data_IF_653052538685
#
_entry.id   IF_653052538685
#
_cell.length_a   1.000
_cell.length_b   1.000
_cell.length_c   1.000
_cell.angle_alpha   90.00
_cell.angle_beta   90.00
_cell.angle_gamma   90.00
#
_symmetry.space_group_name_H-M   'P 1'
#
loop_
_entity.id
_entity.type
_entity.pdbx_description
1 polymer ?
#
# COMPACT_ATOMS: atom_id res chain seq x y z
N UNK A 1 -24.74 23.78 2.62
CA UNK A 1 -22.77 23.64 3.29
C UNK A 1 -22.89 22.85 4.21
N UNK A 2 -22.41 21.46 4.36
CA UNK A 2 -22.74 20.60 5.65
C UNK A 2 -21.12 21.14 6.48
N UNK A 3 -21.15 21.68 7.76
CA UNK A 3 -20.34 22.37 8.21
C UNK A 3 -19.05 21.29 8.15
N UNK A 4 -17.81 21.84 8.05
CA UNK A 4 -16.53 21.31 7.76
C UNK A 4 -16.19 20.41 9.56
N UNK A 5 -16.63 19.45 9.69
CA UNK A 5 -16.27 18.70 10.94
C UNK A 5 -15.04 18.49 10.96
N UNK A 6 -14.50 19.10 11.78
CA UNK A 6 -12.40 18.45 12.40
C UNK A 6 -12.10 16.95 11.62
N UNK A 7 -11.15 16.81 10.69
CA UNK A 7 -10.98 15.54 10.80
C UNK A 7 -10.32 14.64 11.83
N UNK A 8 -11.47 13.80 12.52
CA UNK A 8 -10.56 13.21 13.02
C UNK A 8 -8.99 12.02 13.32
N UNK A 9 -8.07 12.16 14.14
CA UNK A 9 -6.51 11.64 14.31
C UNK A 9 -6.34 10.80 14.92
N UNK A 10 -5.12 9.85 15.00
CA UNK A 10 -5.44 9.08 16.01
C UNK A 10 -5.62 9.23 17.66
N UNK A 11 -4.92 10.64 17.82
CA UNK A 11 -4.89 11.40 19.10
C UNK A 11 -6.08 12.00 19.62
N UNK A 12 -7.56 11.53 18.91
CA UNK A 12 -9.05 11.58 19.73
C UNK A 12 -9.17 9.88 19.86
N UNK A 13 -8.29 9.15 19.55
CA UNK A 13 -8.71 7.97 20.42
C UNK A 13 -8.00 7.56 21.51
N UNK A 14 -8.43 6.45 22.13
CA UNK A 14 -7.79 5.71 23.14
C UNK A 14 -6.72 4.84 22.25
N UNK A 15 -5.28 4.84 23.23
CA UNK A 15 -4.16 4.22 22.62
C UNK A 15 -4.13 2.80 22.16
N UNK A 16 -5.17 2.37 23.46
CA UNK A 16 -5.65 0.95 23.34
C UNK A 16 -7.01 0.70 22.36
N UNK A 17 -7.77 1.64 21.61
CA UNK A 17 -8.53 1.44 21.15
C UNK A 17 -8.26 0.73 19.26
N UNK A 18 -6.75 2.13 19.34
CA UNK A 18 -5.69 1.96 17.86
C UNK A 18 -5.17 0.74 17.87
N UNK A 19 -4.99 0.34 19.08
CA UNK A 19 -4.05 -1.67 19.14
C UNK A 19 -5.18 -2.47 18.50
N UNK A 20 -6.15 -1.97 19.19
CA UNK A 20 -7.60 -2.77 18.79
C UNK A 20 -7.91 -2.86 17.72
N UNK A 21 -7.83 -1.93 17.14
CA UNK A 21 -8.58 -1.78 15.58
C UNK A 21 -7.65 -1.97 14.64
N UNK A 22 -6.04 -2.01 15.32
CA UNK A 22 -5.08 -2.93 14.25
C UNK A 22 -5.14 -4.47 14.40
N UNK A 23 -5.46 -5.05 15.51
CA UNK A 23 -5.58 -6.69 15.53
C UNK A 23 -6.95 -6.72 14.52
N UNK A 24 -7.91 -6.24 14.34
CA UNK A 24 -9.39 -5.94 13.82
C UNK A 24 -8.66 -6.03 11.95
N UNK A 25 -7.72 -5.33 11.57
CA UNK A 25 -7.52 -4.79 10.27
C UNK A 25 -6.56 -5.58 9.90
N UNK A 26 -5.70 -6.23 10.59
CA UNK A 26 -5.07 -7.42 10.28
C UNK A 26 -5.42 -9.04 10.48
N UNK A 27 -6.83 -8.92 10.87
CA UNK A 27 -7.79 -10.14 10.71
C UNK A 27 -7.27 -11.29 12.22
N UNK A 28 -6.53 -10.31 12.99
CA UNK A 28 -6.44 -11.28 14.37
C UNK A 28 -7.25 -10.87 15.28
N UNK A 29 -8.53 -10.62 14.54
CA UNK A 29 -10.13 -10.36 15.43
C UNK A 29 -11.00 -10.25 14.35
N UNK A 30 -11.91 -10.84 14.65
CA UNK A 30 -12.79 -10.27 13.76
C UNK A 30 -13.79 -8.89 14.12
N UNK A 31 -15.49 -8.47 13.36
CA UNK A 31 -15.72 -7.49 13.55
C UNK A 31 -16.86 -7.03 14.62
N UNK A 32 -17.04 -8.90 15.28
CA UNK A 32 -17.53 -8.89 16.29
C UNK A 32 -16.66 -8.74 17.87
N UNK A 33 -15.55 -9.78 17.67
CA UNK A 33 -14.59 -9.76 18.65
C UNK A 33 -14.13 -8.18 19.19
N UNK A 34 -13.99 -7.15 17.69
CA UNK A 34 -13.53 -5.26 17.77
C UNK A 34 -14.97 -4.91 19.04
N UNK A 35 -15.69 -5.11 18.34
CA UNK A 35 -16.90 -4.68 19.06
C UNK A 35 -17.12 -4.60 20.24
N UNK A 36 -17.37 -6.51 21.15
CA UNK A 36 -17.03 -6.95 22.47
C UNK A 36 -16.07 -6.15 23.13
N UNK A 37 -14.54 -6.17 22.81
CA UNK A 37 -13.57 -5.45 23.38
C UNK A 37 -13.51 -3.96 23.40
N UNK A 38 -14.24 -3.44 22.24
CA UNK A 38 -14.49 -1.77 22.36
C UNK A 38 -15.17 -1.32 23.40
N UNK A 39 -16.62 -1.97 23.22
CA UNK A 39 -17.58 -1.66 24.49
C UNK A 39 -16.54 -1.11 26.09
N UNK A 40 -15.71 -1.53 26.67
CA UNK A 40 -14.63 -1.13 27.35
C UNK A 40 -14.53 0.08 27.30
N UNK A 41 -14.25 0.90 25.99
CA UNK A 41 -13.98 2.19 25.96
C UNK A 41 -15.36 2.86 25.51
N UNK A 42 -15.92 2.62 25.17
CA UNK A 42 -17.37 3.08 24.64
C UNK A 42 -18.39 3.22 25.74
N UNK A 43 -18.09 3.65 27.07
CA UNK A 43 -19.03 3.66 28.21
C UNK A 43 -19.86 2.20 28.27
N UNK A 44 -19.72 1.29 27.75
CA UNK A 44 -20.56 0.22 27.96
C UNK A 44 -21.20 -0.57 27.02
N UNK A 45 -21.73 0.66 25.98
CA UNK A 45 -22.76 0.76 24.94
C UNK A 45 -22.20 0.05 23.51
N UNK A 46 -22.60 -1.23 23.14
CA UNK A 46 -22.44 -1.52 21.64
C UNK A 46 -22.75 -0.90 20.78
N UNK A 47 -23.94 0.53 20.80
CA UNK A 47 -23.79 1.43 19.85
C UNK A 47 -22.51 2.49 19.69
N UNK A 48 -22.18 2.31 21.34
CA UNK A 48 -20.98 3.65 20.77
C UNK A 48 -19.49 2.87 20.70
N UNK A 49 -19.54 1.43 20.56
CA UNK A 49 -18.63 0.47 19.85
C UNK A 49 -18.38 0.18 18.50
N UNK A 50 -19.82 0.58 17.81
CA UNK A 50 -20.02 0.53 16.26
C UNK A 50 -20.07 1.70 15.77
N UNK A 51 -19.96 3.57 16.50
CA UNK A 51 -19.70 4.38 16.60
C UNK A 51 -18.39 4.74 15.98
N UNK A 52 -17.35 3.81 17.42
CA UNK A 52 -16.12 3.90 17.29
C UNK A 52 -15.40 3.29 16.26
N UNK A 53 -16.00 2.17 15.57
CA UNK A 53 -15.60 1.41 14.72
C UNK A 53 -15.56 2.26 13.07
N UNK A 54 -16.89 3.09 12.80
CA UNK A 54 -17.13 3.88 11.71
C UNK A 54 -16.21 5.05 12.06
N UNK A 55 -16.11 5.54 12.88
CA UNK A 55 -14.88 6.60 12.91
C UNK A 55 -13.36 6.20 12.75
N UNK A 56 -13.10 5.06 12.76
CA UNK A 56 -12.02 4.40 12.18
C UNK A 56 -11.86 3.76 10.81
N UNK A 57 -12.91 3.91 10.40
CA UNK A 57 -13.14 3.25 8.74
C UNK A 57 -13.09 4.23 8.06
N UNK A 58 -12.30 3.92 6.76
CA UNK A 58 -12.03 4.26 5.61
C UNK A 58 -12.80 5.71 5.62
N UNK A 59 -12.33 7.03 4.99
CA UNK A 59 -13.48 8.19 4.37
C UNK A 59 -12.57 7.86 2.95
N UNK A 60 -12.75 7.56 2.21
CA UNK A 60 -12.31 7.78 0.78
C UNK A 60 -12.78 8.74 -0.17
N UNK A 61 -13.69 9.13 0.23
CA UNK A 61 -14.89 10.39 -0.28
C UNK A 61 -13.94 11.63 0.03
N UNK A 62 -13.48 11.99 1.09
CA UNK A 62 -12.92 12.81 1.72
C UNK A 62 -11.54 12.62 1.58
N UNK A 63 -11.06 11.60 1.60
CA UNK A 63 -9.28 11.39 1.11
C UNK A 63 -9.23 11.73 -0.07
N UNK A 64 -9.83 12.06 -1.05
CA UNK A 64 -9.31 11.46 -2.17
C UNK A 64 -8.87 13.19 -2.87
N UNK A 65 -7.46 12.89 -3.57
CA UNK A 65 -6.75 14.33 -3.91
C UNK A 65 -6.50 14.46 -5.32
N UNK A 66 -6.80 13.03 -5.59
CA UNK A 66 -6.91 13.34 -7.44
C UNK A 66 -8.38 12.73 -7.69
N UNK A 67 -9.18 13.43 -8.45
CA UNK A 67 -10.50 12.77 -8.97
C UNK A 67 -9.98 11.91 -10.17
N UNK A 68 -11.42 11.29 -10.02
CA UNK A 68 -10.93 9.77 -11.05
C UNK A 68 -11.06 10.26 -12.45
N UNK A 69 -11.65 11.80 -13.33
CA UNK A 69 -11.96 12.29 -14.18
C UNK A 69 -11.01 13.25 -14.17
N UNK A 70 -9.85 13.52 -14.15
CA UNK A 70 -8.92 14.75 -13.73
C UNK A 70 -8.49 14.51 -15.31
N UNK A 71 -8.61 15.53 -16.23
CA UNK A 71 -8.05 15.67 -17.31
C UNK A 71 -6.71 15.67 -17.78
N UNK A 72 -6.11 15.49 -16.70
CA UNK A 72 -4.41 16.08 -17.01
C UNK A 72 -3.82 14.36 -17.33
N UNK A 73 -4.82 13.41 -16.95
CA UNK A 73 -4.90 11.82 -16.89
C UNK A 73 -5.58 11.26 -17.25
N UNK A 74 -5.02 10.15 -18.22
CA UNK A 74 -5.40 8.56 -18.70
C UNK A 74 -5.67 7.51 -17.87
N UNK A 75 -6.72 7.32 -17.33
CA UNK A 75 -6.75 5.86 -16.52
C UNK A 75 -7.61 4.97 -17.05
N UNK A 76 -7.48 3.79 -17.05
CA UNK A 76 -7.63 2.55 -17.70
C UNK A 76 -7.67 0.91 -16.56
N UNK A 77 -8.72 0.20 -16.88
CA UNK A 77 -8.45 -0.92 -16.28
C UNK A 77 -8.04 -1.48 -17.41
N UNK A 78 -6.89 -2.84 -17.34
CA UNK A 78 -6.62 -3.44 -18.60
C UNK A 78 -5.94 -5.17 -18.21
N UNK A 79 -6.11 -6.18 -18.29
CA UNK A 79 -6.46 -7.24 -18.15
C UNK A 79 -4.97 -7.77 -18.80
N UNK A 80 -4.30 -8.81 -18.04
CA UNK A 80 -2.74 -9.41 -18.78
C UNK A 80 -2.67 -11.18 -18.00
N UNK A 81 -2.12 -11.72 -18.82
CA UNK A 81 -1.86 -12.94 -18.30
C UNK A 81 -1.04 -13.10 -17.18
N UNK A 82 -1.62 -13.83 -15.93
CA UNK A 82 -0.74 -14.48 -15.30
C UNK A 82 -0.45 -15.90 -14.82
N UNK A 83 -0.19 -16.75 -15.43
CA UNK A 83 -0.21 -18.21 -15.91
C UNK A 83 0.44 -19.00 -14.58
N UNK A 84 1.43 -18.85 -13.89
CA UNK A 84 1.83 -19.06 -12.38
C UNK A 84 0.72 -18.13 -11.18
N UNK A 85 0.19 -17.73 -11.68
CA UNK A 85 -1.01 -17.14 -10.54
C UNK A 85 -2.14 -17.54 -10.88
N UNK A 86 -3.62 -17.26 -11.17
CA UNK A 86 -4.65 -17.06 -11.43
C UNK A 86 -5.17 -17.09 -12.77
N UNK A 87 -3.97 -17.11 -13.89
CA UNK A 87 -4.44 -17.17 -15.15
C UNK A 87 -4.52 -16.26 -16.05
N UNK A 88 -5.57 -15.20 -15.19
CA UNK A 88 -5.44 -13.49 -15.28
C UNK A 88 -5.67 -12.97 -14.70
N UNK A 89 -5.32 -11.69 -14.52
CA UNK A 89 -5.30 -10.72 -13.50
C UNK A 89 -5.70 -9.23 -14.10
N UNK A 90 -6.23 -8.34 -13.44
CA UNK A 90 -6.39 -7.04 -13.90
C UNK A 90 -5.46 -6.04 -13.13
N UNK A 91 -5.32 -4.92 -13.61
CA UNK A 91 -4.38 -3.70 -12.80
C UNK A 91 -5.21 -1.86 -13.30
N UNK A 92 -5.79 -1.21 -12.51
CA UNK A 92 -5.80 0.18 -12.54
C UNK A 92 -4.34 0.88 -13.33
N UNK A 93 -4.33 1.46 -14.27
CA UNK A 93 -3.08 2.03 -15.00
C UNK A 93 -3.93 3.28 -15.18
N UNK A 94 -2.68 4.49 -14.17
CA UNK A 94 -2.54 5.76 -14.13
C UNK A 94 -1.75 6.82 -15.21
N UNK A 95 -1.95 7.21 -16.19
CA UNK A 95 -0.88 7.97 -16.74
C UNK A 95 -1.28 9.30 -17.43
N UNK A 96 -0.03 10.32 -17.58
CA UNK A 96 -0.37 11.51 -18.21
C UNK A 96 -0.70 11.31 -18.98
N UNK A 97 -2.01 12.60 -19.19
CA UNK A 97 -2.55 12.59 -20.56
C UNK A 97 -1.80 13.55 -21.53
N UNK A 98 -0.41 13.77 -21.18
CA UNK A 98 0.31 14.34 -22.48
C UNK A 98 1.10 14.06 -22.91
N UNK A 99 1.18 13.20 -24.54
CA UNK A 99 1.90 12.48 -25.45
C UNK A 99 3.49 13.41 -25.22
N UNK A 100 4.47 12.44 -24.23
CA UNK A 100 5.67 13.34 -24.10
C UNK A 100 6.63 12.06 -24.27
N UNK A 101 7.88 11.99 -24.08
CA UNK A 101 9.00 10.96 -24.14
C UNK A 101 9.05 9.84 -23.13
N UNK A 102 9.48 8.46 -23.27
CA UNK A 102 9.04 6.98 -22.64
C UNK A 102 9.13 7.98 -21.32
N UNK A 103 8.26 7.13 -20.40
CA UNK A 103 8.12 7.66 -18.88
C UNK A 103 8.45 5.87 -18.06
N UNK A 104 8.96 6.18 -16.91
CA UNK A 104 9.13 5.35 -15.95
C UNK A 104 7.86 4.76 -15.23
N UNK A 105 7.85 3.10 -14.91
CA UNK A 105 6.75 2.92 -14.58
C UNK A 105 6.76 2.26 -12.51
N UNK A 106 5.73 2.61 -12.75
CA UNK A 106 5.50 2.43 -10.81
C UNK A 106 4.76 1.36 -10.74
N UNK A 107 4.80 -0.45 -9.86
CA UNK A 107 4.09 -0.62 -9.65
C UNK A 107 3.41 -0.25 -8.28
N UNK A 108 1.94 -0.06 -7.90
CA UNK A 108 1.45 0.33 -6.68
C UNK A 108 1.11 -0.96 -6.09
N UNK A 109 1.52 -1.49 -5.08
CA UNK A 109 0.83 -2.36 -4.40
C UNK A 109 0.06 -2.41 -2.85
N UNK A 110 -1.34 -2.38 -2.86
CA UNK A 110 -2.59 -2.70 -2.44
C UNK A 110 -2.25 -2.92 -1.25
N UNK A 111 -2.96 -2.40 -0.08
CA UNK A 111 -3.35 -2.90 1.12
C UNK A 111 -3.63 -4.44 1.44
N UNK A 112 -4.23 -5.34 2.30
CA UNK A 112 -5.05 -6.03 2.48
C UNK A 112 -6.50 -5.68 2.50
N UNK A 113 -7.34 -5.26 1.46
CA UNK A 113 -8.10 -4.73 1.03
C UNK A 113 -8.59 -4.92 -0.42
N UNK A 114 -7.63 -5.20 -1.03
CA UNK A 114 -7.41 -5.31 -2.67
C UNK A 114 -7.10 -3.91 -3.18
N UNK A 115 -7.35 -3.82 -4.52
CA UNK A 115 -7.40 -2.15 -5.30
C UNK A 115 -8.44 -1.49 -4.86
N UNK A 116 -8.79 -0.57 -3.79
CA UNK A 116 -9.38 -0.12 -3.53
C UNK A 116 -9.49 1.28 -4.02
N UNK A 117 -10.17 2.32 -3.97
CA UNK A 117 -10.71 3.65 -4.47
C UNK A 117 -9.41 4.68 -3.93
N UNK A 118 -8.58 4.35 -2.54
CA UNK A 118 -7.61 4.60 -2.04
C UNK A 118 -6.51 4.56 -3.18
N UNK A 119 -6.18 3.26 -3.38
CA UNK A 119 -5.09 3.06 -3.90
C UNK A 119 -5.08 3.35 -5.38
N UNK A 120 -6.31 3.54 -6.45
CA UNK A 120 -6.58 4.28 -7.76
C UNK A 120 -5.83 5.56 -7.09
N UNK A 121 -6.73 6.15 -6.16
CA UNK A 121 -5.70 7.61 -5.89
C UNK A 121 -4.31 7.56 -5.92
N UNK A 122 -3.58 6.95 -4.82
CA UNK A 122 -2.46 6.86 -5.05
C UNK A 122 -1.91 6.78 -6.09
N UNK A 123 -2.00 5.96 -7.25
CA UNK A 123 -1.71 5.31 -8.76
C UNK A 123 -1.91 6.82 -9.55
N UNK A 124 -2.96 7.69 -9.53
CA UNK A 124 -3.40 8.89 -10.11
C UNK A 124 -2.27 10.01 -9.55
N UNK A 125 -2.12 10.11 -8.28
CA UNK A 125 -1.10 11.20 -7.82
C UNK A 125 0.02 11.16 -8.49
N UNK A 126 0.63 9.90 -8.47
CA UNK A 126 1.64 9.31 -9.07
C UNK A 126 2.34 9.60 -10.51
N UNK A 127 1.10 9.21 -11.38
CA UNK A 127 0.63 9.41 -12.57
C UNK A 127 0.82 11.28 -12.76
N UNK A 128 0.15 12.38 -12.16
CA UNK A 128 0.80 13.52 -11.46
C UNK A 128 2.14 14.00 -11.58
N UNK A 129 2.82 12.95 -10.96
CA UNK A 129 4.35 13.25 -10.97
C UNK A 129 4.92 12.75 -12.06
N UNK A 130 4.48 12.83 -12.83
CA UNK A 130 5.32 12.07 -14.63
C UNK A 130 5.32 10.54 -14.25
N UNK A 131 4.62 9.57 -13.75
CA UNK A 131 5.16 8.34 -13.93
C UNK A 131 3.63 7.38 -14.39
N UNK A 132 3.84 6.10 -14.98
CA UNK A 132 3.06 5.32 -14.99
C UNK A 132 2.58 4.29 -14.16
N UNK A 133 1.69 4.64 -13.44
CA UNK A 133 1.48 3.71 -12.35
C UNK A 133 0.24 2.82 -12.69
N UNK A 134 0.68 1.23 -12.23
CA UNK A 134 -0.18 0.36 -12.26
C UNK A 134 -0.55 -0.41 -11.47
N UNK A 135 -1.06 -0.22 -10.83
CA UNK A 135 -1.85 -1.10 -9.57
C UNK A 135 -3.04 -2.44 -9.84
N UNK A 136 -2.15 -3.57 -9.72
CA UNK A 136 -2.53 -5.08 -9.83
C UNK A 136 -3.84 -4.89 -8.63
N UNK A 137 -4.76 -5.56 -9.44
CA UNK A 137 -6.05 -6.38 -8.38
C UNK A 137 -6.09 -7.43 -7.77
N UNK A 138 -5.46 -7.67 -6.75
CA UNK A 138 -5.28 -9.37 -5.93
C UNK A 138 -6.36 -9.67 -5.74
N UNK A 139 -7.35 -8.58 -5.75
CA UNK A 139 -9.20 -9.72 -5.52
C UNK A 139 -9.64 -9.43 -6.99
N UNK A 140 -8.88 -9.54 -8.12
CA UNK A 140 -9.78 -9.78 -8.96
C UNK A 140 -9.92 -11.27 -9.49
N UNK A 141 -9.43 -11.95 -9.04
CA UNK A 141 -9.83 -13.67 -8.91
C UNK A 141 -11.43 -13.83 -8.64
N UNK A 142 -11.81 -13.00 -7.43
CA UNK A 142 -12.81 -13.05 -6.57
C UNK A 142 -13.84 -12.12 -6.65
N UNK A 143 -13.49 -11.27 -8.20
CA UNK A 143 -14.69 -10.33 -8.68
C UNK A 143 -14.10 -9.12 -7.83
N UNK A 144 -13.15 -8.59 -7.80
CA UNK A 144 -12.21 -7.67 -7.37
C UNK A 144 -13.14 -7.04 -5.95
N UNK A 145 -12.63 -5.53 -5.84
CA UNK A 145 -13.23 -4.86 -4.58
C UNK A 145 -14.77 -5.05 -4.33
N UNK A 146 -15.50 -5.10 -3.02
CA UNK A 146 -16.68 -5.08 -3.44
C UNK A 146 -17.28 -3.72 -2.94
N UNK A 147 -16.86 -2.97 -2.50
CA UNK A 147 -17.47 -1.56 -2.59
C UNK A 147 -17.44 -1.65 -0.66
N UNK A 148 -17.40 -2.81 -0.08
CA UNK A 148 -16.79 -2.78 1.66
C UNK A 148 -15.87 -3.53 1.82
N UNK A 149 -15.12 -2.70 2.91
CA UNK A 149 -13.67 -2.85 3.57
C UNK A 149 -13.91 -4.29 4.44
N UNK A 150 -14.91 -5.02 5.23
CA UNK A 150 -15.10 -6.07 5.61
C UNK A 150 -15.59 -7.44 4.56
N UNK A 151 -15.86 -6.86 3.61
CA UNK A 151 -16.68 -7.98 2.19
C UNK A 151 -14.99 -8.20 2.03
N UNK A 152 -14.55 -7.02 1.32
CA UNK A 152 -12.53 -7.38 0.67
C UNK A 152 -12.04 -7.66 1.81
N UNK A 153 -11.70 -7.64 3.06
CA UNK A 153 -10.88 -8.65 3.76
C UNK A 153 -11.07 -9.88 3.90
N UNK A 154 -12.78 -10.09 3.83
CA UNK A 154 -13.28 -11.72 4.10
C UNK A 154 -12.65 -12.71 2.40
N UNK A 155 -12.52 -11.39 1.32
CA UNK A 155 -12.10 -12.34 0.22
C UNK A 155 -10.66 -12.21 0.11
N UNK A 156 -10.10 -11.48 0.75
CA UNK A 156 -8.80 -11.44 0.63
C UNK A 156 -8.04 -12.75 1.56
N UNK A 157 -8.86 -12.75 2.84
CA UNK A 157 -8.55 -14.11 3.16
C UNK A 157 -8.18 -15.56 2.44
N UNK A 158 -9.36 -15.08 1.77
CA UNK A 158 -9.32 -17.00 0.71
C UNK A 158 -8.68 -16.88 -0.02
N UNK A 159 -7.56 -15.65 -0.74
CA UNK A 159 -6.41 -15.80 -1.61
C UNK A 159 -5.46 -16.50 -0.80
N UNK A 160 -4.72 -17.32 -2.12
CA UNK A 160 -3.03 -18.24 -1.91
C UNK A 160 -2.33 -16.88 -2.06
N UNK A 161 -1.63 -16.59 -0.68
CA UNK A 161 -0.60 -15.70 -0.90
C UNK A 161 0.37 -16.08 -1.90
N UNK A 162 0.61 -17.37 -2.16
CA UNK A 162 2.06 -17.64 -2.87
C UNK A 162 1.52 -16.94 -4.69
N UNK A 163 0.24 -17.41 -5.24
CA UNK A 163 -0.07 -17.46 -6.02
C UNK A 163 -0.24 -15.60 -6.31
N UNK A 164 -1.10 -14.98 -5.79
CA UNK A 164 -1.15 -13.89 -5.75
C UNK A 164 0.25 -13.02 -5.68
N UNK A 165 1.20 -13.31 -4.89
CA UNK A 165 2.74 -12.69 -5.57
C UNK A 165 3.04 -13.02 -6.49
N UNK A 166 2.69 -14.10 -7.55
CA UNK A 166 3.10 -14.65 -8.97
C UNK A 166 2.18 -13.78 -9.93
N UNK A 167 0.60 -12.86 -9.21
CA UNK A 167 0.28 -12.37 -10.20
C UNK A 167 1.23 -10.89 -9.76
N UNK A 168 1.78 -10.19 -8.96
CA UNK A 168 2.54 -9.13 -8.86
C UNK A 168 3.75 -9.27 -9.59
N UNK A 169 4.50 -10.37 -9.70
CA UNK A 169 5.83 -10.66 -10.36
C UNK A 169 5.06 -10.52 -12.13
N UNK A 170 3.84 -11.23 -12.87
CA UNK A 170 3.97 -10.98 -13.94
C UNK A 170 3.22 -9.18 -14.20
N UNK A 171 2.62 -9.13 -13.26
CA UNK A 171 3.03 -7.82 -13.61
C UNK A 171 3.57 -6.26 -13.32
N UNK A 172 4.72 -6.79 -12.88
CA UNK A 172 6.13 -6.33 -13.59
C UNK A 172 6.41 -6.23 -14.83
N UNK A 173 6.25 -7.59 -15.36
CA UNK A 173 6.69 -8.11 -16.72
C UNK A 173 5.81 -7.16 -17.50
N UNK A 174 4.62 -7.46 -17.51
CA UNK A 174 3.56 -6.64 -17.98
C UNK A 174 3.62 -5.31 -18.03
N UNK A 175 3.86 -4.79 -16.83
CA UNK A 175 4.18 -3.43 -17.00
C UNK A 175 5.04 -2.42 -17.88
N UNK A 176 6.05 -3.26 -17.11
CA UNK A 176 7.55 -2.91 -18.44
C UNK A 176 7.20 -2.64 -20.33
N UNK A 177 6.03 -3.83 -19.67
CA UNK A 177 5.99 -4.01 -21.77
C UNK A 177 4.70 -2.53 -22.05
N UNK A 178 4.45 -1.94 -21.93
CA UNK A 178 3.54 -1.20 -21.60
C UNK A 178 3.71 0.16 -23.13
N UNK A 179 2.92 0.17 -23.84
CA UNK A 179 3.50 1.40 -24.75
C UNK A 179 3.98 2.84 -23.78
N UNK A 180 5.35 3.27 -24.14
CA UNK A 180 5.52 4.62 -23.62
C UNK A 180 6.29 4.75 -22.19
N UNK A 181 6.50 3.48 -21.87
CA UNK A 181 7.36 2.66 -21.16
C UNK A 181 8.93 2.81 -21.56
N UNK A 182 9.91 3.56 -20.41
CA UNK A 182 11.45 3.90 -20.55
C UNK A 182 12.30 2.58 -20.29
N UNK A 183 11.54 1.02 -19.68
CA UNK A 183 11.88 0.03 -19.08
C UNK A 183 12.54 0.18 -17.61
N UNK A 184 12.10 1.40 -17.12
CA UNK A 184 13.04 1.22 -16.12
C UNK A 184 11.71 1.20 -15.08
N UNK A 185 11.51 0.35 -13.94
CA UNK A 185 10.72 -0.33 -13.15
C UNK A 185 10.84 0.22 -12.21
N UNK A 186 9.89 1.18 -11.04
CA UNK A 186 9.81 0.96 -9.24
C UNK A 186 8.67 0.41 -9.11
N UNK A 187 8.80 0.21 -7.38
CA UNK A 187 7.37 -0.38 -6.82
C UNK A 187 7.31 0.22 -5.64
N UNK A 188 5.93 0.31 -5.35
CA UNK A 188 5.79 1.11 -3.84
C UNK A 188 4.27 0.11 -3.04
N UNK A 189 4.48 0.09 -2.17
CA UNK A 189 3.52 -0.83 -1.28
C UNK A 189 2.79 -0.68 -0.26
N UNK A 190 2.13 -0.68 0.48
CA UNK A 190 1.45 -0.25 2.01
C UNK A 190 0.90 -1.51 2.78
N UNK A 191 1.10 -1.47 3.86
CA UNK A 191 1.22 -2.87 4.55
C UNK A 191 1.15 -4.12 4.21
N UNK A 192 0.42 -4.97 3.85
CA UNK A 192 0.37 -6.11 2.63
C UNK A 192 1.26 -5.64 1.78
N UNK A 193 0.96 -4.89 0.82
CA UNK A 193 1.78 -4.29 0.22
C UNK A 193 3.23 -4.06 0.25
N UNK A 194 3.82 -3.74 0.77
CA UNK A 194 4.99 -3.05 1.56
C UNK A 194 5.40 -4.29 1.88
N UNK A 195 4.83 -5.33 2.57
CA UNK A 195 5.63 -6.83 2.77
C UNK A 195 5.84 -7.61 1.06
N UNK A 196 4.83 -7.40 0.13
CA UNK A 196 4.89 -7.93 -0.85
C UNK A 196 5.88 -7.04 -1.67
N UNK A 197 5.87 -5.90 -1.87
CA UNK A 197 7.43 -4.94 -2.34
C UNK A 197 8.64 -5.72 -2.16
N UNK A 198 9.09 -5.77 -0.57
CA UNK A 198 10.11 -6.92 -0.32
C UNK A 198 10.57 -7.53 -0.90
N UNK A 199 9.16 -8.63 -1.12
CA UNK A 199 9.44 -9.96 -1.41
C UNK A 199 9.48 -9.47 -3.13
N UNK A 200 9.34 -9.35 -4.17
CA UNK A 200 9.09 -8.55 -5.29
C UNK A 200 10.68 -8.28 -5.59
N UNK A 201 10.98 -7.06 -4.56
CA UNK A 201 12.90 -6.79 -4.80
C UNK A 201 13.38 -8.48 -4.82
N UNK A 202 13.05 -8.94 -4.14
CA UNK A 202 13.81 -10.37 -4.20
C UNK A 202 13.77 -11.10 -5.41
N UNK A 203 12.49 -10.73 -6.43
CA UNK A 203 12.01 -11.97 -7.10
C UNK A 203 12.17 -11.16 -8.90
N UNK A 204 11.98 -10.18 -8.43
CA UNK A 204 11.99 -9.55 -9.78
C UNK A 204 13.93 -8.69 -9.98
N UNK A 205 13.93 -9.18 -10.88
CA UNK A 205 15.86 -8.41 -11.21
C UNK A 205 15.50 -7.37 -11.63
N UNK A 206 14.85 -6.92 -12.46
CA UNK A 206 14.75 -5.73 -13.11
C UNK A 206 14.20 -4.77 -12.51
N UNK A 207 13.91 -4.65 -11.00
CA UNK A 207 13.48 -3.68 -10.20
C UNK A 207 14.14 -2.65 -9.85
N UNK A 208 14.11 -1.57 -10.47
CA UNK A 208 15.54 -0.64 -10.13
C UNK A 208 15.62 0.40 -8.62
N UNK A 209 13.78 0.27 -7.92
CA UNK A 209 13.82 1.11 -6.92
C UNK A 209 12.77 0.25 -6.27
N UNK A 210 12.34 0.03 -4.96
CA UNK A 210 11.54 -0.32 -3.88
C UNK A 210 10.99 0.20 -2.69
N UNK A 211 9.49 0.81 -2.71
CA UNK A 211 9.72 2.02 -1.08
C UNK A 211 8.44 1.25 -0.56
N UNK A 212 9.00 0.11 0.20
CA UNK A 212 7.93 -0.52 1.18
C UNK A 212 7.27 0.70 2.56
N UNK A 213 6.10 0.62 2.44
CA UNK A 213 5.60 1.38 3.63
C UNK A 213 4.86 0.61 4.89
N UNK A 214 5.80 0.48 5.79
CA UNK A 214 5.29 -0.40 6.81
C UNK A 214 5.02 -1.84 6.74
N UNK A 215 5.69 -2.60 5.92
CA UNK A 215 5.58 -3.90 5.57
C UNK A 215 6.69 -4.64 6.47
N UNK A 216 6.72 -6.04 6.18
CA UNK A 216 7.59 -6.86 7.03
C UNK A 216 8.96 -7.33 5.89
N UNK A 217 9.83 -7.76 6.98
CA UNK A 217 10.57 -8.04 6.00
C UNK A 217 10.63 -9.45 5.22
N UNK A 218 10.85 -10.00 3.67
CA UNK A 218 10.99 -11.05 2.61
C UNK A 218 11.69 -11.98 3.63
N UNK A 219 11.65 -13.21 3.25
CA UNK A 219 12.37 -14.65 3.99
C UNK A 219 13.83 -13.78 3.52
N UNK A 220 14.76 -14.10 4.21
CA UNK A 220 15.89 -13.25 4.64
C UNK A 220 16.78 -14.09 3.70
N UNK A 221 16.80 -15.30 3.99
CA UNK A 221 17.25 -16.47 2.62
C UNK A 221 17.45 -15.92 1.44
N UNK A 222 16.82 -14.99 0.63
CA UNK A 222 16.64 -14.75 -0.47
C UNK A 222 17.06 -12.83 -0.65
N UNK A 223 17.07 -12.44 0.63
CA UNK A 223 17.76 -11.56 0.49
C UNK A 223 19.00 -10.83 -0.65
N UNK A 224 20.18 -11.37 -0.61
CA UNK A 224 21.16 -11.45 -1.37
C UNK A 224 20.96 -11.56 -3.07
N UNK A 225 19.49 -11.69 -2.80
CA UNK A 225 18.80 -11.62 -4.47
C UNK A 225 18.34 -9.57 -5.07
N UNK A 226 17.65 -9.21 -4.14
CA UNK A 226 17.64 -7.65 -4.15
C UNK A 226 18.94 -6.85 -4.98
N UNK A 227 18.61 -6.46 -5.99
CA UNK A 227 19.53 -5.86 -6.99
C UNK A 227 19.15 -4.07 -6.69
N UNK A 228 17.77 -3.87 -6.54
CA UNK A 228 17.46 -2.63 -6.05
C UNK A 228 17.63 -1.40 -5.86
N UNK A 229 17.04 -0.82 -5.14
CA UNK A 229 17.84 0.33 -3.97
C UNK A 229 16.34 0.55 -3.21
N UNK A 230 16.64 0.71 -2.13
CA UNK A 230 15.12 0.38 -1.08
C UNK A 230 15.78 1.68 -0.33
N UNK A 231 14.28 2.18 0.14
CA UNK A 231 13.69 2.98 0.97
C UNK A 231 12.44 2.72 1.68
N UNK A 232 12.93 2.33 2.97
CA UNK A 232 11.93 1.58 3.65
C UNK A 232 11.77 2.52 4.44
N UNK A 233 10.04 2.70 4.92
CA UNK A 233 9.36 3.53 5.90
C UNK A 233 8.63 2.90 6.97
N UNK A 234 8.92 2.70 7.80
CA UNK A 234 8.57 2.62 9.17
C UNK A 234 7.28 3.67 10.21
N UNK A 235 6.71 3.15 10.67
CA UNK A 235 5.56 3.55 11.78
C UNK A 235 6.73 2.96 12.95
N UNK A 236 6.44 4.06 13.64
CA UNK A 236 7.19 4.22 15.01
C UNK A 236 6.07 3.33 15.81
N UNK A 237 5.00 3.26 16.03
CA UNK A 237 4.36 2.22 17.14
C UNK A 237 3.62 1.02 16.31
N UNK A 238 4.27 0.36 15.73
CA UNK A 238 4.30 -0.88 14.88
C UNK A 238 5.11 -2.18 14.98
N UNK A 239 4.92 -2.52 16.36
CA UNK A 239 5.98 -3.74 16.81
C UNK A 239 6.32 -4.75 15.94
N UNK A 240 5.08 -5.24 14.76
CA UNK A 240 4.74 -6.33 14.31
C UNK A 240 5.51 -6.35 13.19
N UNK A 241 5.83 -5.15 12.39
CA UNK A 241 6.76 -4.75 11.10
C UNK A 241 7.99 -4.30 12.35
N UNK A 242 7.93 -3.79 12.66
CA UNK A 242 9.44 -3.42 13.26
C UNK A 242 10.12 -4.43 13.78
N UNK A 243 9.84 -5.61 14.53
CA UNK A 243 10.21 -6.59 15.40
C UNK A 243 11.14 -7.60 13.96
N UNK A 244 10.61 -7.48 12.95
CA UNK A 244 10.99 -7.80 11.77
C UNK A 244 13.04 -7.58 11.37
N UNK A 245 12.79 -6.25 11.15
CA UNK A 245 13.78 -5.12 11.25
C UNK A 245 15.39 -5.35 11.52
N UNK A 246 15.33 -5.63 12.62
CA UNK A 246 16.89 -5.93 13.20
C UNK A 246 17.37 -7.35 12.24
N UNK A 247 16.68 -8.03 11.99
CA UNK A 247 17.83 -9.30 10.99
C UNK A 247 17.26 -9.01 9.69
N UNK A 248 16.31 -8.48 8.96
CA UNK A 248 16.59 -7.80 7.41
C UNK A 248 17.64 -6.78 7.58
N UNK A 249 18.13 -5.38 8.32
CA UNK A 249 18.87 -4.83 8.15
C UNK A 249 19.98 -5.62 8.12
N UNK A 250 20.32 -6.79 9.04
CA UNK A 250 21.61 -7.25 8.51
C UNK A 250 22.09 -8.27 7.77
N UNK A 251 21.14 -8.66 7.03
CA UNK A 251 20.62 -9.72 6.13
C UNK A 251 21.01 -8.39 4.67
N UNK A 252 20.53 -6.75 5.02
CA UNK A 252 20.82 -6.00 4.15
C UNK A 252 22.22 -5.38 3.54
N UNK A 253 22.88 -5.14 4.94
CA UNK A 253 23.70 -4.61 5.09
C UNK A 253 25.39 -6.22 4.90
N UNK A 254 24.81 -7.13 4.88
CA UNK A 254 25.57 -8.41 4.67
C UNK A 254 25.75 -8.97 3.11
N UNK A 255 24.47 -8.22 2.35
CA UNK A 255 24.82 -8.58 1.24
C UNK A 255 24.91 -7.68 0.32
N UNK A 256 25.08 -6.17 0.78
CA UNK A 256 26.01 -5.17 0.25
C UNK A 256 24.61 -4.89 -0.64
N UNK A 257 23.52 -4.39 -0.41
CA UNK A 257 22.17 -3.83 -0.54
C UNK A 257 22.48 -2.44 -0.47
N UNK A 258 22.16 -1.68 -1.19
CA UNK A 258 21.70 -0.05 -1.01
C UNK A 258 20.38 0.19 -0.50
N UNK A 259 20.19 0.76 0.70
CA UNK A 259 18.76 0.97 1.09
C UNK A 259 18.55 2.18 2.35
N UNK A 260 17.75 3.23 2.21
CA UNK A 260 17.87 3.81 3.67
C UNK A 260 16.31 3.63 3.94
N UNK A 261 16.47 3.45 5.49
CA UNK A 261 15.43 3.03 6.16
C UNK A 261 15.33 4.47 7.07
N UNK A 262 13.25 4.55 7.51
CA UNK A 262 13.26 5.67 8.43
C UNK A 262 12.11 5.62 8.90
N UNK A 263 12.36 5.88 10.21
CA UNK A 263 10.93 5.57 11.51
C UNK A 263 10.54 6.85 11.49
N UNK A 264 9.19 6.92 11.58
CA UNK A 264 8.70 8.42 11.40
C UNK A 264 8.06 8.75 13.64
N UNK A 265 8.42 9.38 14.05
CA UNK A 265 8.01 8.80 15.52
C UNK A 265 6.68 9.28 15.65
N UNK A 266 5.95 8.59 16.62
CA UNK A 266 4.59 8.96 17.39
C UNK A 266 3.53 8.23 15.86
N UNK A 267 4.07 7.47 14.81
CA UNK A 267 3.45 7.22 13.62
C UNK A 267 2.80 5.97 14.42
N UNK A 268 1.31 5.50 13.86
CA UNK A 268 0.85 4.06 13.77
C UNK A 268 1.20 3.60 12.38
N UNK A 269 0.74 2.07 12.35
CA UNK A 269 0.27 1.33 11.05
C UNK A 269 -0.09 2.08 10.21
N UNK A 270 -0.13 2.30 9.19
CA UNK A 270 -0.94 2.75 8.26
C UNK A 270 -1.16 4.58 8.27
N UNK A 271 -0.21 5.06 8.47
CA UNK A 271 0.29 6.41 8.67
C UNK A 271 0.32 7.23 7.70
N UNK A 272 0.55 6.86 6.30
CA UNK A 272 0.43 7.16 5.05
C UNK A 272 -1.06 7.08 4.62
N UNK A 273 -1.85 6.52 4.88
CA UNK A 273 -3.55 6.57 4.13
C UNK A 273 -4.43 7.05 5.07
N UNK A 274 -4.23 8.36 4.08
CA UNK A 274 -5.21 9.64 4.73
C UNK A 274 -6.42 9.14 4.14
N UNK A 275 -7.22 8.32 4.23
CA UNK A 275 -8.69 7.71 4.55
C UNK A 275 -9.26 7.29 5.84
N UNK A 276 -8.11 7.13 7.15
CA UNK A 276 -8.15 6.97 8.32
C UNK A 276 -7.72 7.99 9.14
N UNK A 277 -8.27 7.80 10.70
CA UNK A 277 -7.71 8.22 11.37
C UNK A 277 -6.05 8.15 11.98
N UNK A 278 -5.83 7.07 11.36
CA UNK A 278 -4.57 6.57 11.68
C UNK A 278 -3.58 7.49 10.68
N UNK A 279 -3.59 8.49 9.87
CA UNK A 279 -3.10 9.25 8.73
C UNK A 279 -2.23 10.31 9.83
N UNK A 280 -0.77 10.58 9.14
CA UNK A 280 -0.43 11.42 10.16
C UNK A 280 0.21 12.84 8.76
N UNK A 281 -0.07 13.28 8.51
CA UNK A 281 -0.29 14.33 7.70
C UNK A 281 1.65 15.04 7.57
N UNK A 282 2.16 14.83 8.35
CA UNK A 282 3.36 15.44 8.57
C UNK A 282 4.54 14.47 7.90
N UNK A 283 4.24 13.21 8.61
CA UNK A 283 4.71 12.04 8.56
C UNK A 283 4.95 11.41 6.82
N UNK A 284 3.53 11.44 6.40
CA UNK A 284 3.20 11.03 5.36
C UNK A 284 3.67 11.99 4.15
N UNK A 285 3.77 12.64 4.39
CA UNK A 285 4.17 13.86 3.26
C UNK A 285 5.78 13.80 3.21
N UNK A 286 6.40 13.74 4.10
CA UNK A 286 7.98 13.70 4.16
C UNK A 286 8.30 11.84 3.79
N UNK A 287 7.43 11.15 4.16
CA UNK A 287 8.16 9.70 2.94
C UNK A 287 7.41 9.92 1.97
N UNK A 288 6.82 10.54 1.24
CA UNK A 288 6.32 10.38 -0.03
C UNK A 288 7.04 11.36 -0.94
N UNK A 289 7.78 12.35 -0.63
CA UNK A 289 9.08 13.34 -0.72
C UNK A 289 10.20 12.23 -0.83
N UNK A 290 10.37 11.12 0.20
CA UNK A 290 11.10 10.50 -0.17
C UNK A 290 11.37 9.33 -0.55
N UNK A 291 10.06 8.95 -0.73
CA UNK A 291 9.99 7.85 -1.92
C UNK A 291 10.18 8.58 -3.57
N UNK A 292 10.03 9.72 -3.48
CA UNK A 292 9.60 10.38 -4.97
C UNK A 292 11.09 10.63 -5.10
N UNK A 293 11.97 10.84 -4.17
CA UNK A 293 13.53 11.40 -4.53
C UNK A 293 14.17 10.41 -4.92
N UNK A 294 13.81 8.83 -4.23
CA UNK A 294 14.22 7.40 -4.41
C UNK A 294 14.01 7.31 -6.21
N UNK A 295 12.39 7.37 -6.51
CA UNK A 295 12.33 7.09 -7.82
C UNK A 295 12.76 8.39 -8.82
N UNK A 296 12.83 9.50 -9.01
CA UNK A 296 13.36 10.10 -9.65
C UNK A 296 14.94 10.23 -9.53
N UNK A 297 16.08 9.58 -8.73
CA UNK A 297 17.10 9.51 -9.22
C UNK A 297 17.66 8.20 -9.48
N UNK A 298 16.48 7.64 -9.60
CA UNK A 298 16.73 5.93 -9.90
C UNK A 298 15.84 5.53 -11.43
N UNK A 299 14.95 6.25 -11.45
CA UNK A 299 13.91 6.12 -12.74
C UNK A 299 14.18 6.89 -13.44
N UNK A 300 14.07 8.21 -13.41
CA UNK A 300 14.17 9.28 -14.61
C UNK A 300 15.71 9.91 -14.67
N UNK A 301 16.04 9.52 -13.88
CA UNK A 301 17.98 9.88 -14.01
C UNK A 301 18.57 8.94 -15.60
#
# INVERSE_FOLDING_TARGET
MPADRPRLTASDFNPAVLRLFDQYVHGLIDRRGFLERATRFASGSAATAAALLAALSPDFAAAQKVAANDSRLKTEFVEFASDAGYGRARAYIARPATSAPARPVVLVVHENRGLNPHIEDIARRLALEGYIAVAPDALFPLGGYPGDEDAAREKFSQLDLKRTTEVFVAAAAFARALPGVNGRLGAVGFCYGGTLVNILATRVSELRAAAPFYGTAPPLDQVPKISCELALMFADQDERVNATWPAYEAALKAAGVRFQAFRYPGTQHGFNNDTTPRFDETAATLAWGRMLALFDRTLKG
#
